data_IF_756088361978
#
_entry.id   IF_756088361978
#
_cell.length_a   1.000
_cell.length_b   1.000
_cell.length_c   1.000
_cell.angle_alpha   90.00
_cell.angle_beta   90.00
_cell.angle_gamma   90.00
#
_symmetry.space_group_name_H-M   'P 1'
#
loop_
_entity.id
_entity.type
_entity.pdbx_description
1 polymer ?
#
# COMPACT_ATOMS: atom_id res chain seq x y z
N UNK A 1 0.29 -0.81 16.21
CA UNK A 1 0.96 0.21 15.02
C UNK A 1 2.21 -0.09 14.90
N UNK A 2 2.97 0.29 16.38
CA UNK A 2 4.58 0.82 16.64
C UNK A 2 5.44 -0.26 15.57
N UNK A 3 5.42 -1.76 16.12
CA UNK A 3 5.90 -2.77 15.25
C UNK A 3 5.26 -2.62 13.99
N UNK A 4 4.58 -2.29 13.35
CA UNK A 4 4.52 -2.35 12.07
C UNK A 4 4.84 -1.31 11.46
N UNK A 5 4.84 -0.30 11.85
CA UNK A 5 5.49 1.26 11.42
C UNK A 5 7.29 0.77 10.96
N UNK A 6 7.72 0.41 11.89
CA UNK A 6 9.16 -0.44 11.78
C UNK A 6 9.09 -1.47 10.93
N UNK A 7 8.09 -2.50 10.92
CA UNK A 7 8.36 -3.48 9.22
C UNK A 7 8.20 -2.78 8.13
N UNK A 8 7.66 -1.49 7.94
CA UNK A 8 7.38 -0.98 7.10
C UNK A 8 8.67 -0.10 6.61
N UNK A 9 8.70 0.82 7.73
CA UNK A 9 10.10 1.66 7.23
C UNK A 9 10.99 0.74 7.02
N UNK A 10 11.31 -0.46 7.33
CA UNK A 10 12.13 -1.96 6.73
C UNK A 10 12.16 -2.12 5.87
N UNK A 11 11.37 -2.62 4.64
CA UNK A 11 10.39 -2.56 4.14
C UNK A 11 11.06 -1.70 2.54
N UNK A 12 10.50 -0.31 3.50
CA UNK A 12 11.13 0.61 1.76
C UNK A 12 12.47 0.45 1.68
N UNK A 13 13.86 0.00 2.65
CA UNK A 13 14.72 -0.24 2.63
C UNK A 13 15.33 -1.18 1.25
N UNK A 14 14.12 -2.21 0.96
CA UNK A 14 13.99 -3.32 0.39
C UNK A 14 13.99 -2.72 -1.11
N UNK A 15 13.58 -1.60 -1.21
CA UNK A 15 13.33 -0.99 -2.71
C UNK A 15 14.82 -1.11 -3.39
N UNK A 16 16.15 -0.70 -3.05
CA UNK A 16 16.94 -0.58 -3.48
C UNK A 16 17.72 -2.22 -4.22
N UNK A 17 17.04 -3.04 -3.39
CA UNK A 17 17.64 -3.96 -3.75
C UNK A 17 16.75 -5.02 -4.89
N UNK A 18 15.30 -4.29 -4.96
CA UNK A 18 14.54 -4.64 -5.78
C UNK A 18 14.76 -4.27 -7.30
N UNK A 19 15.11 -2.62 -7.49
CA UNK A 19 15.79 -1.80 -8.13
C UNK A 19 16.92 -2.82 -8.83
N UNK A 20 17.93 -2.87 -8.10
CA UNK A 20 19.30 -3.89 -8.38
C UNK A 20 19.33 -5.51 -9.01
N UNK A 21 17.57 -6.07 -8.96
CA UNK A 21 17.75 -7.53 -9.23
C UNK A 21 18.31 -8.30 -7.26
N UNK A 22 18.64 -7.38 -6.88
CA UNK A 22 19.48 -8.71 -6.12
C UNK A 22 18.01 -9.37 -5.25
N UNK A 23 18.20 -10.83 -5.29
CA UNK A 23 16.82 -11.26 -4.72
C UNK A 23 17.48 -11.77 -3.00
N UNK A 24 18.51 -12.09 -3.23
CA UNK A 24 19.06 -12.21 -1.64
C UNK A 24 19.28 -11.41 -0.74
N UNK A 25 19.39 -10.11 -1.14
CA UNK A 25 19.22 -9.34 -0.05
C UNK A 25 18.04 -8.37 0.05
N UNK A 26 16.95 -8.78 -1.38
CA UNK A 26 15.91 -8.09 -0.91
C UNK A 26 15.11 -9.13 0.32
N UNK A 27 14.87 -10.32 -0.26
CA UNK A 27 14.83 -11.64 1.20
C UNK A 27 15.42 -11.39 2.18
N UNK A 28 16.89 -10.97 2.28
CA UNK A 28 16.88 -10.89 3.82
C UNK A 28 16.49 -9.50 4.63
N UNK A 29 15.89 -8.51 3.68
CA UNK A 29 15.30 -7.21 4.72
C UNK A 29 13.46 -7.81 4.77
N UNK A 30 13.27 -8.44 4.16
CA UNK A 30 11.76 -8.58 4.03
C UNK A 30 11.91 -9.89 5.58
N UNK A 31 12.98 -10.18 5.54
CA UNK A 31 13.23 -11.46 6.51
C UNK A 31 13.41 -10.55 8.17
N UNK A 32 14.10 -9.59 7.54
CA UNK A 32 14.42 -8.77 8.99
C UNK A 32 13.01 -8.15 9.34
N UNK A 33 12.25 -7.60 8.37
CA UNK A 33 10.74 -6.47 8.30
C UNK A 33 10.00 -7.89 9.03
N UNK A 34 9.79 -8.72 8.48
CA UNK A 34 9.00 -10.16 9.24
C UNK A 34 8.99 -10.30 10.90
N UNK A 35 10.21 -10.26 11.26
CA UNK A 35 10.59 -10.39 12.23
C UNK A 35 10.24 -9.60 13.63
N UNK A 36 9.50 -8.22 13.11
CA UNK A 36 8.92 -7.27 13.62
C UNK A 36 7.25 -7.08 13.85
N UNK A 37 7.49 -7.52 12.52
CA UNK A 37 5.41 -7.80 11.97
C UNK A 37 5.12 -9.10 10.87
N UNK A 38 4.74 -9.82 11.11
CA UNK A 38 4.75 -11.16 10.24
C UNK A 38 4.02 -10.80 8.92
N UNK A 39 3.16 -9.96 8.84
CA UNK A 39 2.15 -9.49 7.16
C UNK A 39 3.73 -8.34 6.47
N UNK A 40 5.02 -8.52 7.08
CA UNK A 40 5.84 -8.08 5.98
C UNK A 40 6.22 -9.13 4.86
N UNK A 41 6.13 -10.19 5.01
CA UNK A 41 6.43 -11.37 4.35
C UNK A 41 5.21 -11.38 2.99
N UNK A 42 4.03 -10.79 3.11
CA UNK A 42 3.31 -10.11 1.88
C UNK A 42 3.99 -9.90 0.70
N UNK A 43 5.37 -8.64 1.00
CA UNK A 43 6.28 -8.60 0.12
C UNK A 43 6.46 -9.57 -0.35
N UNK A 44 7.33 -10.39 -0.54
CA UNK A 44 7.97 -11.86 -0.75
C UNK A 44 7.91 -11.84 -2.58
N UNK A 45 6.42 -12.08 -2.50
CA UNK A 45 6.05 -12.42 -4.54
C UNK A 45 6.28 -10.81 -5.03
N UNK A 46 6.16 -9.89 -4.31
CA UNK A 46 6.86 -8.65 -5.43
C UNK A 46 7.78 -8.82 -5.85
N UNK A 47 8.86 -9.44 -5.48
CA UNK A 47 10.28 -9.58 -6.22
C UNK A 47 10.32 -9.90 -7.45
N UNK A 48 8.96 -10.80 -8.00
CA UNK A 48 8.68 -11.71 -9.16
C UNK A 48 7.39 -10.61 -10.05
N UNK A 49 6.50 -10.05 -9.29
CA UNK A 49 5.41 -9.26 -9.85
C UNK A 49 6.15 -8.11 -10.50
N UNK A 50 7.02 -7.78 -10.23
CA UNK A 50 7.62 -6.37 -10.61
C UNK A 50 8.50 -6.53 -12.00
N UNK A 51 8.00 -7.77 -12.26
CA UNK A 51 9.13 -8.42 -13.72
C UNK A 51 7.40 -7.96 -14.93
N UNK A 52 6.42 -7.53 -13.92
CA UNK A 52 5.19 -7.42 -15.45
C UNK A 52 4.99 -5.88 -15.75
N UNK A 53 5.10 -5.47 -17.39
CA UNK A 53 5.30 -4.60 -17.93
C UNK A 53 3.43 -4.50 -17.68
N UNK A 54 3.10 -3.27 -17.25
CA UNK A 54 1.49 -2.51 -17.31
C UNK A 54 1.41 -1.79 -18.68
N UNK A 55 1.01 -3.19 -19.33
CA UNK A 55 0.42 -2.28 -20.57
C UNK A 55 -0.78 -2.91 -21.06
N UNK A 56 -1.67 -2.25 -21.71
CA UNK A 56 -3.54 -2.66 -22.03
C UNK A 56 -3.69 -4.15 -21.59
N UNK A 57 -2.80 -4.55 -22.40
CA UNK A 57 -3.69 -6.40 -22.61
C UNK A 57 -3.07 -7.12 -20.89
N UNK A 58 -1.90 -6.80 -20.47
CA UNK A 58 -1.52 -7.36 -19.20
C UNK A 58 -2.50 -6.93 -18.09
N UNK A 59 -2.54 -5.15 -17.80
CA UNK A 59 -4.09 -4.52 -17.06
C UNK A 59 -5.24 -5.13 -17.33
N UNK A 60 -5.71 -5.23 -18.51
CA UNK A 60 -6.80 -6.18 -18.37
C UNK A 60 -7.29 -7.51 -18.00
N UNK A 61 -6.03 -8.37 -18.37
CA UNK A 61 -5.48 -10.09 -17.57
C UNK A 61 -5.72 -9.81 -16.02
N UNK A 62 -4.93 -8.93 -15.60
CA UNK A 62 -4.47 -8.30 -14.49
C UNK A 62 -5.80 -8.18 -13.31
N UNK A 63 -6.39 -7.17 -13.91
CA UNK A 63 -7.93 -6.93 -13.24
C UNK A 63 -9.07 -7.79 -13.46
N UNK A 64 -9.21 -8.87 -14.65
CA UNK A 64 -10.11 -10.12 -14.99
C UNK A 64 -9.58 -11.41 -13.39
N UNK A 65 -8.30 -11.14 -13.41
CA UNK A 65 -8.03 -12.17 -12.09
C UNK A 65 -8.29 -11.62 -11.42
N UNK A 66 -8.18 -10.17 -10.87
CA UNK A 66 -8.48 -9.04 -9.48
C UNK A 66 -9.67 -9.65 -9.36
N UNK A 67 -10.65 -9.02 -10.15
CA UNK A 67 -12.07 -9.40 -10.27
C UNK A 67 -12.54 -11.08 -9.58
N UNK A 68 -12.12 -11.81 -10.46
CA UNK A 68 -12.08 -13.35 -9.91
C UNK A 68 -11.93 -13.74 -8.63
N UNK A 69 -10.60 -13.46 -8.66
CA UNK A 69 -9.72 -13.66 -7.05
C UNK A 69 -10.81 -12.56 -6.11
N UNK A 70 -11.49 -11.50 -6.01
CA UNK A 70 -12.06 -10.88 -5.27
C UNK A 70 -13.37 -11.42 -5.14
N UNK A 71 -14.15 -11.90 -6.09
CA UNK A 71 -15.26 -12.37 -5.57
C UNK A 71 -15.25 -14.12 -5.71
N UNK A 72 -14.12 -14.56 -5.36
CA UNK A 72 -13.65 -16.11 -5.36
C UNK A 72 -13.41 -15.64 -3.56
N UNK A 73 -12.80 -14.86 -3.26
CA UNK A 73 -11.76 -14.85 -2.01
C UNK A 73 -12.57 -15.23 -0.88
N UNK A 74 -14.19 -14.83 -0.64
CA UNK A 74 -14.97 -14.80 0.08
C UNK A 74 -15.31 -16.62 0.84
N UNK A 75 -15.13 -17.18 -0.61
CA UNK A 75 -15.68 -18.96 -0.96
C UNK A 75 -14.22 -19.70 -0.57
N UNK A 76 -12.97 -18.72 -1.02
CA UNK A 76 -12.04 -19.45 -0.36
C UNK A 76 -11.79 -19.48 1.11
N UNK A 77 -12.20 -17.99 1.71
CA UNK A 77 -11.58 -17.81 3.01
C UNK A 77 -12.72 -18.81 3.61
N UNK A 78 -13.81 -19.41 3.36
CA UNK A 78 -14.85 -19.95 4.04
C UNK A 78 -14.50 -21.44 4.31
N UNK A 79 -13.90 -22.02 2.94
CA UNK A 79 -13.28 -23.23 2.43
C UNK A 79 -11.77 -23.92 3.58
N UNK A 80 -10.93 -22.85 3.35
CA UNK A 80 -9.41 -22.55 4.27
C UNK A 80 -9.73 -22.12 5.50
N UNK A 81 -10.53 -21.45 6.33
CA UNK A 81 -10.61 -20.28 7.27
C UNK A 81 -10.40 -21.66 8.40
N UNK A 82 -11.23 -22.38 8.54
CA UNK A 82 -10.75 -23.64 9.47
C UNK A 82 -9.45 -24.15 9.53
N UNK A 83 -8.59 -24.48 8.85
CA UNK A 83 -7.06 -24.45 8.03
C UNK A 83 -6.26 -23.60 8.96
N UNK A 84 -6.83 -22.50 9.36
CA UNK A 84 -5.87 -21.36 9.60
C UNK A 84 -5.91 -21.13 10.81
N UNK A 85 -6.64 -21.74 12.09
CA UNK A 85 -5.89 -21.81 12.80
C UNK A 85 -6.26 -20.11 13.85
N UNK A 86 -4.93 -19.91 14.48
CA UNK A 86 -5.48 -18.17 14.82
C UNK A 86 -5.65 -17.10 14.45
N UNK A 87 -6.35 -17.66 12.43
CA UNK A 87 -6.98 -16.73 11.91
C UNK A 87 -8.33 -16.94 12.04
N UNK A 88 -8.94 -18.34 12.41
CA UNK A 88 -10.24 -18.17 12.63
C UNK A 88 -10.74 -17.46 13.64
N UNK A 89 -9.97 -17.22 14.73
CA UNK A 89 -10.45 -15.85 15.86
C UNK A 89 -10.63 -14.86 15.25
N UNK A 90 -9.77 -14.07 13.67
CA UNK A 90 -10.05 -12.99 13.19
C UNK A 90 -11.12 -12.86 12.10
N UNK A 91 -11.88 -14.05 11.98
CA UNK A 91 -12.97 -13.94 11.50
C UNK A 91 -14.27 -13.99 12.49
N UNK A 92 -13.99 -14.56 13.44
CA UNK A 92 -15.01 -14.35 14.38
C UNK A 92 -15.24 -13.15 14.89
N UNK A 93 -13.87 -12.26 14.92
CA UNK A 93 -14.06 -10.75 15.56
C UNK A 93 -14.79 -9.59 14.17
N UNK A 94 -15.57 -9.79 14.41
CA UNK A 94 -16.31 -8.91 13.31
C UNK A 94 -15.81 -7.69 13.11
N UNK A 95 -15.10 -6.68 13.90
CA UNK A 95 -14.91 -5.46 13.57
C UNK A 95 -13.57 -5.23 12.72
N UNK A 96 -12.85 -6.03 12.98
CA UNK A 96 -11.30 -6.35 12.11
C UNK A 96 -11.71 -6.83 10.53
N UNK A 97 -12.76 -8.10 10.51
CA UNK A 97 -13.32 -7.81 8.91
C UNK A 97 -13.91 -7.01 8.47
N UNK A 98 -14.67 -6.38 8.86
CA UNK A 98 -15.23 -5.09 8.69
C UNK A 98 -14.26 -4.73 7.20
N UNK A 99 -14.73 -4.15 6.37
CA UNK A 99 -14.27 -3.99 5.28
C UNK A 99 -14.26 -2.12 4.98
N UNK A 100 -13.12 -1.51 4.44
CA UNK A 100 -12.76 -0.27 5.19
C UNK A 100 -13.67 0.29 3.91
N UNK A 101 -13.53 1.82 3.71
CA UNK A 101 -14.60 2.85 3.51
C UNK A 101 -13.96 3.22 1.92
N UNK A 102 -14.61 3.03 1.02
CA UNK A 102 -14.18 3.35 -0.46
C UNK A 102 -13.23 4.70 -0.78
N UNK A 103 -12.97 5.46 0.43
CA UNK A 103 -12.65 6.38 0.60
C UNK A 103 -10.74 6.00 0.47
N UNK A 104 -10.75 4.66 1.03
CA UNK A 104 -9.22 4.58 1.05
C UNK A 104 -8.85 4.29 0.24
N UNK A 105 -9.56 4.10 -1.30
CA UNK A 105 -9.07 3.93 -2.53
C UNK A 105 -8.55 5.13 -3.34
N UNK A 106 -8.77 6.41 -2.78
CA UNK A 106 -8.90 7.81 -3.73
C UNK A 106 -7.21 7.93 -3.87
N UNK A 107 -6.75 7.63 -2.42
CA UNK A 107 -5.25 7.79 -2.91
C UNK A 107 -4.55 6.79 -3.98
N UNK A 108 -4.52 5.94 -3.10
CA UNK A 108 -3.56 4.68 -4.30
C UNK A 108 -4.53 4.35 -5.65
N UNK A 109 -5.66 4.87 -6.27
CA UNK A 109 -6.23 5.13 -7.38
C UNK A 109 -5.92 6.63 -8.04
N UNK A 110 -5.43 7.59 -7.42
CA UNK A 110 -5.19 8.81 -8.09
C UNK A 110 -3.48 8.34 -8.60
N UNK A 111 -2.47 7.89 -7.50
CA UNK A 111 -1.19 7.79 -8.05
C UNK A 111 -1.15 6.64 -8.92
N UNK A 112 -1.98 5.49 -8.75
CA UNK A 112 -1.74 4.75 -9.91
C UNK A 112 -2.58 5.14 -11.08
N UNK A 113 -3.50 5.78 -11.60
CA UNK A 113 -3.39 6.70 -12.65
C UNK A 113 -2.74 7.66 -13.30
N UNK A 114 -2.53 8.67 -12.25
CA UNK A 114 -1.42 9.63 -12.84
C UNK A 114 -0.30 8.81 -13.31
N UNK A 115 0.42 7.83 -12.85
CA UNK A 115 1.43 6.88 -13.09
C UNK A 115 0.94 6.60 -14.79
N UNK A 116 0.39 6.06 -14.41
CA UNK A 116 -0.15 5.23 -15.62
C UNK A 116 -0.59 6.14 -16.62
N UNK A 117 -1.55 7.14 -17.00
CA UNK A 117 -1.55 8.39 -17.67
C UNK A 117 -0.31 9.22 -18.34
N UNK A 118 0.79 9.36 -17.10
CA UNK A 118 2.01 10.44 -17.83
C UNK A 118 3.71 8.63 -17.30
N UNK A 119 2.88 7.46 -17.81
CA UNK A 119 3.65 6.22 -18.13
C UNK A 119 4.94 6.34 -19.11
N UNK A 120 4.58 7.26 -20.41
CA UNK A 120 5.66 7.80 -21.45
C UNK A 120 6.64 7.96 -21.62
N UNK A 121 5.72 9.42 -20.24
CA UNK A 121 7.01 10.31 -19.79
C UNK A 121 8.32 9.87 -18.48
N UNK A 122 7.17 9.23 -17.97
CA UNK A 122 7.87 8.28 -16.85
C UNK A 122 9.39 8.16 -17.34
N UNK A 123 8.62 6.64 -18.32
CA UNK A 123 9.55 5.90 -18.74
C UNK A 123 10.72 6.47 -19.03
N UNK A 124 10.85 7.55 -20.16
CA UNK A 124 12.07 8.55 -20.56
C UNK A 124 12.84 8.77 -19.37
N UNK A 125 12.38 10.01 -18.35
CA UNK A 125 13.25 10.35 -17.05
C UNK A 125 13.83 9.23 -16.06
N UNK A 126 13.32 7.73 -16.11
CA UNK A 126 13.77 6.75 -15.13
C UNK A 126 13.04 5.16 -15.72
N UNK A 127 13.69 4.65 -16.44
CA UNK A 127 12.80 3.09 -16.95
C UNK A 127 12.83 2.39 -15.39
N UNK A 128 13.20 2.62 -14.32
CA UNK A 128 12.98 2.05 -13.40
C UNK A 128 11.35 2.78 -12.55
N UNK A 129 10.67 3.24 -13.22
CA UNK A 129 9.50 3.74 -13.05
C UNK A 129 8.73 2.99 -13.44
N UNK A 130 9.16 2.38 -14.62
CA UNK A 130 8.01 0.85 -15.09
C UNK A 130 7.60 -0.14 -13.99
N UNK A 131 8.50 -0.32 -12.61
CA UNK A 131 8.40 -1.67 -11.81
C UNK A 131 7.55 -0.21 -10.84
N UNK A 132 7.67 1.01 -10.22
CA UNK A 132 7.06 1.90 -9.76
C UNK A 132 5.38 2.07 -10.00
N UNK A 133 5.02 1.92 -11.32
CA UNK A 133 3.92 1.91 -11.59
C UNK A 133 2.99 0.23 -11.32
N UNK A 134 3.95 -0.47 -11.63
CA UNK A 134 3.65 -1.46 -11.38
C UNK A 134 3.44 -2.02 -9.82
N UNK A 135 4.43 -1.82 -8.89
CA UNK A 135 3.90 -1.31 -7.79
C UNK A 135 2.70 -0.78 -7.24
N UNK A 136 2.55 0.41 -8.31
CA UNK A 136 1.19 0.75 -7.23
C UNK A 136 -0.43 0.79 -7.77
N UNK A 137 -0.20 -0.39 -9.26
CA UNK A 137 -0.90 -1.09 -9.58
C UNK A 137 -1.21 -2.21 -8.06
N UNK A 138 -0.42 -2.93 -7.61
CA UNK A 138 -0.89 -4.17 -6.78
C UNK A 138 -0.94 -3.48 -5.48
N UNK A 139 -0.58 -1.77 -5.26
CA UNK A 139 -0.93 -1.12 -4.14
C UNK A 139 -2.63 -0.91 -4.38
N UNK A 140 -3.11 -0.88 -5.10
CA UNK A 140 -4.71 -0.39 -5.24
C UNK A 140 -5.12 -1.89 -5.54
N UNK A 141 -4.90 -2.26 -6.02
CA UNK A 141 -5.36 -4.22 -5.86
C UNK A 141 -5.40 -4.46 -4.66
N UNK A 142 -4.16 -4.14 -3.32
CA UNK A 142 -3.93 -4.81 -2.35
C UNK A 142 -5.48 -3.95 -1.50
N UNK A 143 -5.76 -2.91 -1.62
CA UNK A 143 -6.24 -1.83 -1.30
C UNK A 143 -7.76 -1.79 -1.54
N UNK A 144 -8.13 -2.26 -2.44
CA UNK A 144 -9.29 -2.74 -2.76
C UNK A 144 -9.65 -3.58 -2.73
N UNK A 145 -9.33 -4.78 -2.13
CA UNK A 145 -9.51 -6.48 -0.99
C UNK A 145 -9.45 -5.89 -0.02
N UNK A 146 -9.39 -4.73 0.61
CA UNK A 146 -9.48 -3.94 2.45
C UNK A 146 -11.14 -3.92 1.91
N UNK A 147 -11.41 -3.67 0.92
CA UNK A 147 -13.28 -2.85 1.34
C UNK A 147 -13.74 -4.15 1.56
N UNK A 148 -13.26 -5.77 1.06
CA UNK A 148 -14.67 -6.33 1.72
C UNK A 148 -13.91 -7.09 3.07
N UNK A 149 -12.55 -7.61 3.18
CA UNK A 149 -11.84 -7.77 4.07
C UNK A 149 -10.85 -6.83 4.91
N UNK A 150 -11.70 -6.39 5.78
CA UNK A 150 -10.83 -5.20 6.77
C UNK A 150 -9.61 -5.59 6.87
N UNK A 151 -8.99 -7.06 7.25
CA UNK A 151 -7.43 -7.21 7.53
C UNK A 151 -6.54 -7.36 6.49
N UNK A 152 -6.65 -7.02 5.13
CA UNK A 152 -6.08 -6.42 3.97
C UNK A 152 -5.51 -5.28 4.13
N UNK A 153 -6.06 -4.26 5.15
CA UNK A 153 -5.49 -2.86 5.23
C UNK A 153 -4.30 -2.97 5.37
N UNK A 154 -3.62 -4.01 6.24
CA UNK A 154 -2.25 -4.08 6.99
C UNK A 154 -1.42 -4.77 5.69
N UNK A 155 -2.02 -5.34 4.54
CA UNK A 155 -1.03 -5.57 3.74
C UNK A 155 -1.00 -4.49 2.46
N UNK A 156 -2.39 -3.74 1.89
CA UNK A 156 -2.06 -2.75 1.69
C UNK A 156 -0.99 -1.72 1.84
N UNK A 157 -0.80 -1.40 3.51
CA UNK A 157 0.28 -0.41 3.89
C UNK A 157 1.59 -0.64 3.39
N UNK A 158 2.05 -2.36 3.07
CA UNK A 158 3.39 -2.53 2.68
C UNK A 158 3.53 -2.26 0.92
N UNK A 159 2.69 -1.80 0.12
CA UNK A 159 2.35 -2.00 -0.84
C UNK A 159 2.45 0.16 -1.63
N UNK A 160 1.71 0.64 -0.56
CA UNK A 160 1.15 1.98 -0.88
C UNK A 160 2.54 2.89 -0.56
N UNK A 161 3.43 2.42 0.94
CA UNK A 161 4.66 2.80 1.82
C UNK A 161 5.29 3.09 0.25
N UNK A 162 5.56 2.40 -0.84
CA UNK A 162 6.28 2.04 -1.95
C UNK A 162 6.25 3.50 -2.79
N UNK A 163 4.73 3.48 -2.82
CA UNK A 163 4.26 4.57 -3.53
C UNK A 163 4.99 6.11 -3.58
N UNK A 164 5.57 6.43 -2.37
CA UNK A 164 6.53 7.26 -2.23
C UNK A 164 7.04 7.82 -3.27
N UNK A 165 7.87 6.61 -4.18
CA UNK A 165 8.65 7.01 -4.86
C UNK A 165 8.29 7.67 -5.81
N UNK A 166 7.07 6.83 -6.53
CA UNK A 166 6.16 7.25 -7.82
C UNK A 166 5.82 8.78 -7.59
N UNK A 167 5.19 9.37 -6.33
CA UNK A 167 5.19 10.63 -6.12
C UNK A 167 5.69 11.60 -6.30
N UNK A 168 7.23 11.32 -6.07
CA UNK A 168 8.40 12.01 -6.28
C UNK A 168 8.75 12.01 -7.85
N UNK A 169 8.24 11.09 -8.27
CA UNK A 169 9.00 11.19 -9.99
C UNK A 169 7.59 11.95 -10.92
N UNK A 170 6.32 11.12 -10.30
CA UNK A 170 5.00 12.58 -10.95
C UNK A 170 5.74 13.92 -11.54
N UNK A 171 6.04 14.61 -10.48
CA UNK A 171 6.30 16.25 -10.98
C UNK A 171 7.49 16.60 -11.63
N UNK A 172 8.32 16.08 -11.80
CA UNK A 172 9.40 15.34 -13.26
C UNK A 172 8.89 15.25 -14.51
N UNK A 173 7.85 15.19 -14.97
CA UNK A 173 6.78 14.84 -16.25
C UNK A 173 6.87 15.92 -16.52
N UNK A 174 6.45 17.21 -15.77
CA UNK A 174 6.58 18.63 -16.26
C UNK A 174 7.78 19.15 -16.12
N UNK A 175 7.68 20.28 -17.97
CA UNK A 175 9.06 20.90 -18.00
C UNK A 175 8.92 21.76 -17.54
N UNK A 176 8.22 23.01 -16.94
CA UNK A 176 8.72 24.17 -16.49
C UNK A 176 8.94 24.20 -14.75
N UNK A 177 9.92 24.69 -14.24
CA UNK A 177 9.87 24.84 -12.88
C UNK A 177 8.90 24.99 -12.33
N UNK A 178 7.98 26.10 -12.46
CA UNK A 178 7.08 26.43 -12.04
C UNK A 178 5.78 25.49 -11.69
N UNK A 179 5.55 24.88 -12.66
CA UNK A 179 5.06 23.62 -12.74
C UNK A 179 4.85 22.46 -12.12
N UNK A 180 6.22 21.99 -12.08
CA UNK A 180 6.69 21.18 -10.92
C UNK A 180 6.43 21.53 -9.84
N UNK A 181 7.17 22.79 -9.21
CA UNK A 181 6.54 22.87 -8.04
C UNK A 181 5.55 23.36 -7.41
N UNK A 182 4.54 23.92 -8.46
CA UNK A 182 3.10 23.14 -8.24
C UNK A 182 2.74 22.30 -8.11
N UNK A 183 3.00 21.54 -9.00
CA UNK A 183 2.90 20.14 -8.26
C UNK A 183 3.38 19.39 -7.25
N UNK A 184 4.35 19.48 -6.93
CA UNK A 184 4.80 19.05 -5.62
C UNK A 184 4.22 20.14 -4.54
N UNK A 185 3.65 20.93 -4.77
CA UNK A 185 2.83 22.18 -3.46
C UNK A 185 1.84 21.12 -3.35
N UNK A 186 1.11 20.64 -4.56
CA UNK A 186 -0.71 20.10 -4.80
C UNK A 186 -0.07 18.73 -3.57
N UNK A 187 0.96 18.09 -4.25
CA UNK A 187 1.18 16.70 -3.60
C UNK A 187 1.06 16.44 -2.04
N UNK A 188 2.07 17.96 -1.75
CA UNK A 188 2.31 18.19 -0.05
C UNK A 188 1.42 18.94 0.56
N UNK A 189 0.03 19.72 0.40
CA UNK A 189 -1.02 19.83 0.09
C UNK A 189 -2.33 18.91 0.61
N UNK A 190 -2.47 18.02 -0.16
CA UNK A 190 -2.90 16.69 -0.05
C UNK A 190 -2.46 15.74 0.83
N UNK A 191 -1.24 15.91 0.74
CA UNK A 191 -0.97 14.66 2.05
C UNK A 191 -1.04 15.41 3.32
N UNK A 192 -0.88 16.76 3.59
CA UNK A 192 -0.90 17.14 4.57
C UNK A 192 -2.93 17.37 5.40
N UNK A 193 -3.49 17.35 4.17
CA UNK A 193 -5.36 17.52 4.19
C UNK A 193 -5.33 15.69 4.51
N UNK A 194 -4.70 15.12 4.40
CA UNK A 194 -4.78 13.76 4.35
C UNK A 194 -5.11 13.20 6.06
N UNK A 195 -3.72 13.99 6.55
CA UNK A 195 -3.20 13.48 7.87
C UNK A 195 -4.43 14.24 8.82
N UNK A 196 -4.52 15.84 8.37
CA UNK A 196 -5.13 16.74 9.11
C UNK A 196 -7.19 15.70 9.10
N UNK A 197 -6.99 15.55 8.62
CA UNK A 197 -8.60 14.52 8.49
C UNK A 197 -8.86 13.34 9.29
N UNK A 198 -7.44 12.50 9.32
CA UNK A 198 -7.50 11.77 10.08
C UNK A 198 -7.13 11.62 11.30
N UNK A 199 -7.08 12.78 11.76
CA UNK A 199 -6.50 13.58 13.07
C UNK A 199 -8.05 14.23 13.28
N UNK A 200 -9.11 14.51 12.78
CA UNK A 200 -9.89 15.43 13.08
C UNK A 200 -10.72 14.22 13.65
N UNK A 201 -10.95 13.29 12.58
CA UNK A 201 -11.83 12.20 12.32
C UNK A 201 -11.34 10.82 13.77
N UNK A 202 -10.07 11.01 14.20
CA UNK A 202 -10.01 10.30 15.43
C UNK A 202 -9.59 8.86 14.87
N UNK A 203 -9.07 8.90 13.35
CA UNK A 203 -8.81 7.48 13.25
C UNK A 203 -7.94 6.75 14.31
N UNK A 204 -8.43 5.33 14.45
CA UNK A 204 -7.68 4.62 15.12
C UNK A 204 -7.66 5.00 16.89
N UNK A 205 -8.59 5.61 17.56
CA UNK A 205 -8.68 5.83 18.85
C UNK A 205 -7.36 6.66 19.43
N UNK A 206 -6.99 7.24 18.82
CA UNK A 206 -5.66 7.90 19.08
C UNK A 206 -6.15 9.19 20.19
N UNK A 207 -7.22 9.66 19.70
CA UNK A 207 -7.61 10.50 21.07
C UNK A 207 -8.62 10.19 21.81
N UNK A 208 -8.80 10.18 23.17
CA UNK A 208 -7.64 11.72 23.42
C UNK A 208 -6.70 10.58 24.66
N UNK A 209 -5.77 10.75 24.31
CA UNK A 209 -4.66 9.91 25.89
C UNK A 209 -5.51 10.81 27.04
N UNK A 210 -6.01 10.02 27.51
CA UNK A 210 -6.34 9.94 29.20
C UNK A 210 -5.13 10.00 29.93
N UNK A 211 -4.41 11.42 29.91
CA UNK A 211 -3.46 11.61 30.48
C UNK A 211 -3.69 10.64 31.91
N UNK A 212 -1.87 10.46 32.45
CA UNK A 212 -3.01 9.62 33.78
C UNK A 212 -3.11 11.07 35.07
N UNK A 213 -2.73 11.89 34.52
CA UNK A 213 -3.44 13.49 35.55
C UNK A 213 -5.00 13.13 35.33
N UNK A 214 -5.34 12.53 34.24
CA UNK A 214 -6.80 13.38 34.11
C UNK A 214 -7.38 12.20 35.37
N UNK A 215 -6.80 11.21 35.25
CA UNK A 215 -7.95 10.06 36.42
C UNK A 215 -7.64 10.37 37.54
N UNK A 216 -6.79 11.52 38.42
CA UNK A 216 -6.43 12.17 39.96
C UNK A 216 -7.64 13.34 39.62
N UNK A 217 -8.09 13.97 38.75
CA UNK A 217 -8.87 15.03 38.64
C UNK A 217 -10.60 14.75 39.00
N UNK A 218 -10.40 13.62 38.49
CA UNK A 218 -12.12 13.48 39.22
C UNK A 218 -12.02 12.22 39.79
#
# INVERSE_FOLDING_TARGET
MIRQSIAMAICLFSYKYLLRRNFIKYVLIILIAGMFHYSAFILLPLYFIVKIDINPRSLFILVLLWLVGLFGAMKLLNLFGPLMGKYALYLTNSAEMQGRGIKNLALPMAVFLTGYLFRKQLYKINPSNRMLITISFFALVATSVQLKIGIFERVSLYYNILNIFLLVQIPQCFCGVKQKLFAFIVIGMCAVSYNFYSFYFNFHDVLPYASVLSGILN
#
